data_IF_461790766171
#
_entry.id   IF_461790766171
#
_cell.length_a   1.000
_cell.length_b   1.000
_cell.length_c   1.000
_cell.angle_alpha   90.00
_cell.angle_beta   90.00
_cell.angle_gamma   90.00
#
_symmetry.space_group_name_H-M   'P 1'
#
loop_
_entity.id
_entity.type
_entity.pdbx_description
1 polymer ?
#
# COMPACT_ATOMS: atom_id res chain seq x y z
N UNK A 1 -6.03 -28.26 -15.19
CA UNK A 1 -5.24 -27.02 -16.07
C UNK A 1 -4.93 -25.89 -14.85
N UNK A 2 -3.82 -25.63 -14.23
CA UNK A 2 -3.29 -24.68 -13.34
C UNK A 2 -3.37 -23.13 -14.40
N UNK A 3 -4.21 -22.54 -14.05
CA UNK A 3 -4.50 -21.18 -14.46
C UNK A 3 -3.22 -20.31 -13.97
N UNK A 4 -2.47 -19.72 -14.91
CA UNK A 4 -1.82 -18.74 -14.93
C UNK A 4 -2.18 -17.85 -14.30
N UNK A 5 -1.86 -17.48 -12.57
CA UNK A 5 -2.50 -16.73 -11.82
C UNK A 5 -1.60 -15.07 -12.74
N UNK A 6 -2.30 -14.55 -13.94
CA UNK A 6 -1.75 -13.53 -13.96
C UNK A 6 -1.97 -12.24 -13.39
N UNK A 7 -0.41 -11.99 -12.96
CA UNK A 7 -0.18 -10.99 -11.74
C UNK A 7 -0.69 -9.88 -12.61
N UNK A 8 -1.77 -9.45 -12.53
CA UNK A 8 -2.07 -8.33 -12.92
C UNK A 8 -2.18 -7.26 -11.18
N UNK A 9 -1.58 -6.10 -11.60
CA UNK A 9 -1.04 -4.97 -10.43
C UNK A 9 -1.98 -4.21 -10.77
N UNK A 10 -2.79 -3.64 -9.82
CA UNK A 10 -3.97 -2.93 -9.95
C UNK A 10 -3.28 -1.05 -9.82
N UNK A 11 -3.82 -0.49 -10.55
CA UNK A 11 -3.00 1.27 -10.50
C UNK A 11 -4.47 1.58 -9.59
N UNK A 12 -3.91 2.75 -8.93
CA UNK A 12 -4.73 3.55 -8.34
C UNK A 12 -5.89 3.93 -8.80
N UNK A 13 -6.95 3.53 -8.42
CA UNK A 13 -8.21 4.83 -8.30
C UNK A 13 -8.44 5.85 -8.81
N UNK A 14 -9.32 6.25 -9.93
CA UNK A 14 -9.17 7.13 -10.51
C UNK A 14 -9.97 8.55 -9.26
N UNK A 15 -10.25 8.31 -7.98
CA UNK A 15 -10.55 9.09 -7.35
C UNK A 15 -9.55 9.47 -6.35
N UNK A 16 -8.27 8.77 -5.91
CA UNK A 16 -7.22 9.44 -5.63
C UNK A 16 -6.69 10.43 -6.51
N UNK A 17 -6.85 10.85 -7.55
CA UNK A 17 -6.18 12.08 -8.64
C UNK A 17 -6.46 13.02 -7.84
N UNK A 18 -7.73 13.69 -7.15
CA UNK A 18 -7.94 14.93 -6.65
C UNK A 18 -6.88 15.04 -5.25
N UNK A 19 -6.41 14.03 -5.02
CA UNK A 19 -5.49 13.89 -3.78
C UNK A 19 -3.77 14.04 -3.92
N UNK A 20 -3.46 13.94 -5.68
CA UNK A 20 -1.92 13.71 -6.26
C UNK A 20 -1.59 15.36 -6.39
N UNK A 21 -0.46 15.27 -6.85
CA UNK A 21 0.39 16.74 -7.06
C UNK A 21 -0.05 16.45 -8.63
N UNK A 22 0.06 17.75 -8.90
CA UNK A 22 -0.56 18.30 -10.61
C UNK A 22 0.13 17.56 -11.68
N UNK A 23 1.78 16.79 -11.27
CA UNK A 23 2.32 16.40 -12.14
C UNK A 23 2.35 15.06 -11.62
N UNK A 24 1.60 14.07 -11.10
CA UNK A 24 1.03 12.75 -11.31
C UNK A 24 0.36 12.57 -11.16
N UNK A 25 -0.29 11.43 -11.99
CA UNK A 25 -1.59 11.03 -12.58
C UNK A 25 -1.64 9.55 -11.99
N UNK A 26 -3.42 8.82 -11.13
CA UNK A 26 -3.21 7.99 -10.94
C UNK A 26 -2.60 6.50 -11.55
N UNK A 27 -2.91 6.58 -12.77
CA UNK A 27 -2.37 5.42 -13.73
C UNK A 27 -0.82 5.24 -13.52
N UNK A 28 0.07 6.35 -12.94
CA UNK A 28 0.92 6.02 -12.62
C UNK A 28 1.36 5.44 -10.82
N UNK A 29 0.55 5.10 -10.29
CA UNK A 29 0.56 4.31 -8.67
C UNK A 29 -0.19 3.09 -9.22
N UNK A 30 0.69 2.18 -8.72
CA UNK A 30 0.58 0.75 -8.85
C UNK A 30 0.39 0.41 -7.50
N UNK A 31 -0.81 0.08 -6.94
CA UNK A 31 -0.87 -0.43 -5.77
C UNK A 31 -0.85 -1.61 -4.79
N UNK A 32 0.22 -1.51 -3.71
CA UNK A 32 0.42 -2.93 -3.24
C UNK A 32 0.34 -3.57 -2.32
N UNK A 33 -0.16 -2.43 -1.01
CA UNK A 33 -1.10 -2.46 0.16
C UNK A 33 -1.67 -1.25 0.68
N UNK A 34 -1.32 -1.54 1.92
CA UNK A 34 -2.30 -0.91 2.97
C UNK A 34 -1.39 -1.08 4.34
N UNK A 35 -1.47 -0.06 4.91
CA UNK A 35 -0.85 0.13 6.86
C UNK A 35 -1.93 0.44 7.34
N UNK A 36 -2.02 0.13 8.90
CA UNK A 36 -3.44 0.26 9.91
C UNK A 36 -3.86 1.06 10.20
N UNK A 37 -2.79 2.58 9.87
CA UNK A 37 -2.98 4.05 10.20
C UNK A 37 -3.96 4.78 9.00
N UNK A 38 -3.88 4.05 8.13
CA UNK A 38 -4.71 4.60 6.83
C UNK A 38 -4.05 5.07 5.92
N UNK A 39 -2.93 4.36 5.77
CA UNK A 39 -1.78 4.65 4.52
C UNK A 39 -1.98 3.82 3.24
N UNK A 40 -2.08 3.75 2.34
CA UNK A 40 -2.04 3.31 0.99
C UNK A 40 -1.01 3.65 0.38
N UNK A 41 -0.40 1.80 0.08
CA UNK A 41 0.94 1.95 -0.87
C UNK A 41 1.22 1.90 -1.73
N UNK A 42 2.05 2.51 -2.63
CA UNK A 42 2.03 2.86 -3.71
C UNK A 42 3.67 2.54 -4.83
N UNK A 43 3.90 1.66 -5.57
CA UNK A 43 4.67 2.28 -6.73
C UNK A 43 4.52 3.60 -7.24
N UNK A 44 5.88 4.20 -7.58
CA UNK A 44 5.59 5.11 -8.68
C UNK A 44 6.21 4.53 -9.73
N UNK A 45 5.80 4.70 -11.03
CA UNK A 45 5.66 3.90 -11.81
C UNK A 45 6.98 5.19 -13.00
N UNK A 46 7.99 5.25 -12.43
CA UNK A 46 9.22 6.27 -13.18
C UNK A 46 9.78 5.46 -14.36
N UNK A 47 9.18 5.49 -15.59
CA UNK A 47 9.83 5.05 -16.52
C UNK A 47 9.57 3.60 -16.57
N UNK A 48 10.59 3.13 -17.14
CA UNK A 48 10.71 1.54 -17.65
C UNK A 48 11.90 0.62 -16.31
N UNK A 49 12.73 0.90 -16.01
CA UNK A 49 12.56 -0.07 -14.80
C UNK A 49 12.30 -0.27 -13.29
N UNK A 50 11.30 -1.29 -13.33
CA UNK A 50 10.17 -1.41 -12.21
C UNK A 50 11.08 -1.44 -10.78
N UNK A 51 12.96 -1.70 -10.72
CA UNK A 51 13.97 -2.06 -9.58
C UNK A 51 14.14 -0.27 -9.15
N UNK A 52 13.63 0.80 -9.94
CA UNK A 52 14.08 2.14 -9.67
C UNK A 52 12.80 3.13 -9.78
N UNK A 53 11.44 2.35 -9.55
CA UNK A 53 10.51 3.17 -9.07
C UNK A 53 10.12 3.54 -7.42
N UNK A 54 10.18 4.79 -7.22
CA UNK A 54 10.14 5.02 -5.98
C UNK A 54 8.94 4.70 -4.91
N UNK A 55 8.62 4.15 -3.88
CA UNK A 55 7.67 4.35 -2.80
C UNK A 55 6.80 5.45 -2.92
N UNK A 56 5.80 5.88 -2.69
CA UNK A 56 4.52 6.56 -2.55
C UNK A 56 3.72 5.99 -1.78
N UNK A 57 3.53 7.10 -0.55
CA UNK A 57 2.43 6.82 0.59
C UNK A 57 1.53 7.61 0.65
N UNK A 58 0.05 7.34 0.34
CA UNK A 58 -0.76 8.04 0.44
C UNK A 58 -2.09 7.98 1.77
N UNK A 59 -1.83 9.07 2.91
CA UNK A 59 -3.13 9.00 3.57
C UNK A 59 -4.54 8.76 3.52
N UNK A 60 -5.55 8.15 3.41
CA UNK A 60 -6.86 7.88 3.08
C UNK A 60 -7.65 8.91 3.57
N UNK A 61 -7.53 9.75 4.49
CA UNK A 61 -8.01 11.38 5.16
C UNK A 61 -7.53 12.24 3.62
N UNK A 62 -6.85 12.13 2.95
CA UNK A 62 -6.50 13.11 2.41
C UNK A 62 -5.30 13.65 2.38
N UNK A 63 -4.10 13.26 2.78
CA UNK A 63 -3.28 13.67 3.50
C UNK A 63 -1.78 14.05 2.56
N UNK A 64 -0.89 14.73 2.52
CA UNK A 64 0.23 14.93 1.42
C UNK A 64 0.61 13.27 0.64
N UNK A 65 0.77 13.66 -0.86
CA UNK A 65 1.29 12.15 -1.60
C UNK A 65 3.18 11.91 -0.63
N UNK A 66 3.56 11.22 0.04
CA UNK A 66 5.04 11.14 0.29
C UNK A 66 5.75 10.30 -0.88
N UNK A 67 7.12 10.95 -1.42
CA UNK A 67 7.84 9.75 -2.21
C UNK A 67 9.25 9.67 -1.58
N UNK A 68 9.11 8.09 -1.85
CA UNK A 68 9.86 7.87 -0.77
C UNK A 68 11.08 6.91 -2.11
N UNK A 69 12.26 7.94 -1.88
CA UNK A 69 12.87 7.70 -3.25
C UNK A 69 14.72 6.28 -3.10
N UNK A 70 14.64 5.92 -1.71
CA UNK A 70 15.26 4.77 -1.64
C UNK A 70 15.06 3.31 -2.18
N UNK A 71 13.90 3.40 -2.38
CA UNK A 71 13.66 1.81 -2.90
C UNK A 71 12.45 0.82 -1.99
N UNK A 72 12.36 -0.14 -2.33
CA UNK A 72 11.53 -0.49 -1.56
C UNK A 72 11.93 -1.77 0.03
N UNK A 73 13.05 -2.01 -0.57
CA UNK A 73 13.80 -2.78 0.13
C UNK A 73 14.42 -1.99 2.02
N UNK A 74 14.86 -0.78 1.65
CA UNK A 74 15.04 0.36 2.65
C UNK A 74 14.18 0.93 3.05
N UNK A 75 12.98 1.15 2.43
CA UNK A 75 11.57 1.41 3.02
C UNK A 75 11.04 0.15 3.75
N UNK A 76 10.94 -0.64 3.41
CA UNK A 76 10.59 -1.87 4.18
C UNK A 76 11.19 -2.41 5.70
N UNK A 77 12.47 -1.84 5.38
CA UNK A 77 13.46 -2.19 6.49
C UNK A 77 13.07 -1.09 7.78
N UNK A 78 12.31 0.38 7.36
CA UNK A 78 11.99 1.13 8.37
C UNK A 78 10.79 0.34 9.00
N UNK A 79 10.22 -0.26 8.74
CA UNK A 79 8.74 -1.16 9.40
C UNK A 79 9.62 -2.29 9.87
N UNK A 80 10.83 -3.11 9.95
CA UNK A 80 11.11 -4.01 10.87
C UNK A 80 12.34 -3.26 11.68
N UNK A 81 12.69 -2.37 11.99
CA UNK A 81 13.57 -1.46 12.71
C UNK A 81 12.77 -0.99 13.76
N UNK A 82 12.89 -1.25 15.29
CA UNK A 82 11.94 -0.59 15.80
C UNK A 82 12.16 0.24 16.26
N UNK A 83 10.89 0.81 16.57
CA UNK A 83 10.57 2.49 16.61
C UNK A 83 11.50 2.82 18.17
N UNK A 84 12.40 4.18 18.30
CA UNK A 84 12.60 4.05 19.76
C UNK A 84 10.91 5.00 20.40
N UNK A 85 10.81 4.07 21.13
CA UNK A 85 9.27 4.66 21.61
C UNK A 85 8.50 3.50 22.38
N UNK A 86 7.31 4.37 23.33
CA UNK A 86 6.72 3.12 24.41
C UNK A 86 5.50 1.80 23.56
N UNK A 87 5.16 2.07 22.29
CA UNK A 87 4.29 1.42 21.72
C UNK A 87 5.41 0.82 20.62
N UNK A 88 5.63 -0.97 20.94
CA UNK A 88 6.60 -1.78 20.38
C UNK A 88 5.75 -2.40 19.76
N UNK A 89 4.31 -2.22 19.03
CA UNK A 89 3.37 -2.56 18.07
C UNK A 89 4.18 -2.73 16.79
N UNK A 90 4.32 -4.18 16.16
CA UNK A 90 4.71 -4.03 14.71
C UNK A 90 3.74 -2.97 13.57
N UNK A 91 3.85 -2.61 12.72
CA UNK A 91 3.07 -1.64 11.74
C UNK A 91 2.50 -3.13 10.70
N UNK A 92 0.97 -3.17 11.34
CA UNK A 92 0.86 -4.14 10.55
C UNK A 92 0.67 -3.96 8.87
N UNK A 93 0.95 -4.46 8.25
CA UNK A 93 1.01 -5.02 6.52
C UNK A 93 -0.04 -5.50 6.51
N UNK A 94 -1.06 -4.92 5.31
CA UNK A 94 -2.24 -6.43 4.98
C UNK A 94 -1.53 -5.75 3.37
N UNK A 95 -1.72 -6.67 2.26
CA UNK A 95 -1.76 -6.93 1.11
C UNK A 95 -3.01 -6.26 0.62
N UNK A 96 -3.41 -5.10 -0.69
CA UNK A 96 -4.70 -4.45 -0.51
C UNK A 96 -5.90 -5.99 -1.02
N UNK A 97 -5.30 -6.88 -1.87
CA UNK A 97 -6.27 -7.86 -2.62
C UNK A 97 -6.86 -9.19 -1.70
N UNK A 98 -5.93 -8.67 -0.15
CA UNK A 98 -6.16 -9.76 0.86
C UNK A 98 -7.03 -9.09 1.74
N UNK A 99 -7.19 -7.46 1.73
CA UNK A 99 -7.88 -7.11 2.94
C UNK A 99 -9.56 -7.00 1.83
N UNK A 100 -9.38 -6.85 0.92
CA UNK A 100 -10.53 -6.99 0.18
C UNK A 100 -11.22 -7.85 -0.03
N UNK A 101 -10.35 -9.52 -0.23
CA UNK A 101 -10.93 -10.94 0.01
C UNK A 101 -11.54 -11.08 1.86
N UNK A 102 -10.94 -10.25 2.81
CA UNK A 102 -11.15 -10.25 4.15
C UNK A 102 -12.52 -9.80 4.24
N UNK A 103 -12.42 -8.61 3.76
CA UNK A 103 -13.65 -7.93 3.48
C UNK A 103 -15.16 -8.14 3.26
N UNK A 104 -14.62 -9.11 2.30
CA UNK A 104 -15.90 -9.84 1.11
C UNK A 104 -16.57 -11.06 1.61
N UNK A 105 -15.62 -11.68 2.78
CA UNK A 105 -16.10 -12.76 3.64
C UNK A 105 -16.63 -12.45 4.78
N UNK A 106 -16.72 -11.11 5.36
CA UNK A 106 -17.41 -10.66 6.25
C UNK A 106 -16.04 -10.99 7.69
N UNK A 107 -14.83 -10.88 7.24
CA UNK A 107 -14.34 -10.65 8.19
C UNK A 107 -13.28 -9.47 8.20
N UNK A 108 -12.70 -9.17 9.89
CA UNK A 108 -11.75 -7.91 9.81
C UNK A 108 -10.74 -8.14 9.48
N UNK A 109 -10.18 -7.47 8.57
CA UNK A 109 -8.83 -7.53 8.05
C UNK A 109 -7.64 -7.35 8.85
N UNK A 110 -7.58 -6.45 9.92
CA UNK A 110 -6.71 -6.26 11.43
C UNK A 110 -6.73 -7.84 12.19
N UNK A 111 -7.27 -8.40 12.25
CA UNK A 111 -7.55 -9.83 12.62
C UNK A 111 -7.79 -11.28 11.94
N UNK A 112 -8.01 -10.74 10.96
CA UNK A 112 -8.71 -12.58 10.45
C UNK A 112 -10.16 -13.16 10.90
N UNK A 113 -10.70 -12.67 11.85
CA UNK A 113 -11.63 -13.15 12.36
C UNK A 113 -13.01 -12.16 12.20
N UNK A 114 -14.30 -12.78 12.44
CA UNK A 114 -15.19 -12.17 12.33
C UNK A 114 -15.35 -10.56 13.26
N UNK A 115 -15.99 -9.59 13.12
CA UNK A 115 -16.35 -8.15 13.59
C UNK A 115 -16.73 -8.05 14.86
N UNK A 116 -17.46 -9.73 15.39
CA UNK A 116 -17.86 -9.78 16.53
C UNK A 116 -17.53 -10.69 17.35
N UNK A 117 -16.25 -10.71 17.49
CA UNK A 117 -15.36 -11.57 18.67
C UNK A 117 -14.99 -10.59 19.94
#
# INVERSE_FOLDING_TARGET
MAGSAELFWEQAPQHYSHLLPHDISADKLLRWGFIEDGTHLFWLMTGNDSNAWPIADLYEDGGPLTIHEDGFAAYVQRWCTPTPGPTQEPVQFIHWREYNRLLDEGLNPATGFPWAL
#
